data_IF_578630537414
#
_entry.id   IF_578630537414
#
_cell.length_a   1.000
_cell.length_b   1.000
_cell.length_c   1.000
_cell.angle_alpha   90.00
_cell.angle_beta   90.00
_cell.angle_gamma   90.00
#
_symmetry.space_group_name_H-M   'P 1'
#
loop_
_entity.id
_entity.type
_entity.pdbx_description
1 polymer ?
#
# COMPACT_ATOMS: atom_id res chain seq x y z
N UNK A 1 -17.19 -2.69 63.04
CA UNK A 1 -17.30 -1.43 64.13
C UNK A 1 -17.62 -0.56 62.59
N UNK A 2 -17.97 0.53 62.28
CA UNK A 2 -18.15 2.10 61.94
C UNK A 2 -17.35 2.27 60.78
N UNK A 3 -17.62 2.41 59.51
CA UNK A 3 -18.35 3.39 58.86
C UNK A 3 -17.68 4.76 58.69
N UNK A 4 -17.40 5.13 57.11
CA UNK A 4 -17.97 6.36 56.71
C UNK A 4 -17.53 6.09 55.06
N UNK A 5 -17.94 6.04 54.10
CA UNK A 5 -19.11 7.44 53.51
C UNK A 5 -18.53 8.35 53.01
N UNK A 6 -18.57 8.54 51.77
CA UNK A 6 -19.05 9.41 50.72
C UNK A 6 -17.97 11.08 50.65
N UNK A 7 -17.82 12.08 49.64
CA UNK A 7 -18.77 12.74 48.43
C UNK A 7 -17.49 12.93 47.24
N UNK A 8 -18.32 12.98 46.00
CA UNK A 8 -17.91 13.36 44.83
C UNK A 8 -17.49 15.02 44.30
N UNK A 9 -16.36 15.28 43.61
CA UNK A 9 -16.57 16.65 43.62
C UNK A 9 -16.81 16.71 41.45
N UNK A 10 -18.06 17.34 41.26
CA UNK A 10 -18.03 17.77 39.72
C UNK A 10 -18.02 19.52 40.13
N UNK A 11 -17.05 19.89 39.09
CA UNK A 11 -17.45 21.77 38.68
C UNK A 11 -17.59 21.56 37.51
N UNK A 12 -18.76 22.20 37.08
CA UNK A 12 -18.83 22.71 35.57
C UNK A 12 -18.96 23.89 35.80
N UNK A 13 -18.13 24.85 34.68
CA UNK A 13 -18.72 26.19 34.69
C UNK A 13 -18.57 26.44 33.00
N UNK A 14 -19.81 27.18 32.72
CA UNK A 14 -20.11 27.55 31.74
C UNK A 14 -20.34 29.60 31.68
N UNK A 15 -19.67 30.28 31.19
CA UNK A 15 -20.30 31.18 31.13
C UNK A 15 -20.17 31.40 29.20
N UNK A 16 -21.16 32.03 28.86
CA UNK A 16 -21.22 32.82 27.60
C UNK A 16 -20.73 34.38 27.49
N UNK A 17 -20.31 34.95 26.18
CA UNK A 17 -20.31 36.60 25.67
C UNK A 17 -20.61 36.28 24.23
N UNK A 18 -21.29 37.08 24.26
CA UNK A 18 -21.79 37.50 22.59
C UNK A 18 -20.97 39.08 22.22
N UNK A 19 -20.62 38.92 20.85
CA UNK A 19 -20.43 40.52 20.92
C UNK A 19 -20.55 40.34 18.97
N UNK A 20 -21.36 41.59 18.26
CA UNK A 20 -22.14 41.56 16.70
C UNK A 20 -21.36 42.71 16.08
N UNK A 21 -20.88 42.74 15.20
CA UNK A 21 -19.92 44.13 14.59
C UNK A 21 -20.43 44.26 12.92
N UNK A 22 -21.31 45.15 12.50
CA UNK A 22 -21.97 44.94 11.21
C UNK A 22 -21.34 46.40 10.65
N UNK A 23 -20.58 46.58 9.47
CA UNK A 23 -19.90 47.69 8.93
C UNK A 23 -19.97 47.45 7.22
N UNK A 24 -20.93 47.63 6.23
CA UNK A 24 -20.94 47.66 5.13
C UNK A 24 -21.04 49.37 4.55
N UNK A 25 -20.81 49.73 3.14
CA UNK A 25 -20.87 50.58 2.73
C UNK A 25 -20.06 52.05 2.59
N UNK A 26 -19.58 52.65 2.07
CA UNK A 26 -20.15 52.70 0.05
C UNK A 26 -18.91 54.01 -0.55
N UNK A 27 -18.31 54.47 -1.03
CA UNK A 27 -18.37 55.09 -2.21
C UNK A 27 -17.78 55.09 -3.55
N UNK A 28 -18.31 54.77 -4.52
CA UNK A 28 -17.84 55.19 -5.89
C UNK A 28 -18.15 56.48 -5.75
N UNK A 29 -17.79 57.86 -6.88
CA UNK A 29 -17.74 57.86 -8.33
C UNK A 29 -16.66 58.04 -9.11
N UNK A 30 -16.41 57.65 -10.21
CA UNK A 30 -16.65 58.58 -11.30
C UNK A 30 -15.86 57.85 -13.00
N UNK A 31 -16.57 57.81 -14.08
CA UNK A 31 -16.13 57.57 -14.81
C UNK A 31 -15.13 58.13 -15.83
N UNK A 32 -14.48 58.02 -16.55
CA UNK A 32 -14.53 58.70 -18.39
C UNK A 32 -13.12 57.96 -18.85
N UNK A 33 -13.33 57.12 -20.11
CA UNK A 33 -12.41 57.41 -21.49
C UNK A 33 -11.51 57.33 -22.13
N UNK A 34 -10.66 57.19 -22.24
CA UNK A 34 -10.11 57.05 -23.55
C UNK A 34 -8.72 55.73 -23.94
N UNK A 35 -9.05 55.14 -25.07
CA UNK A 35 -8.51 54.12 -25.45
C UNK A 35 -7.66 54.36 -27.17
N UNK A 36 -5.99 54.94 -27.03
CA UNK A 36 -5.76 53.83 -27.93
C UNK A 36 -4.82 52.41 -27.63
N UNK A 37 -4.52 51.67 -28.33
CA UNK A 37 -3.72 50.86 -29.41
C UNK A 37 -1.95 50.61 -28.81
N UNK A 38 -1.59 49.91 -27.94
CA UNK A 38 -0.20 49.46 -28.82
C UNK A 38 -0.27 47.65 -28.97
N UNK A 39 0.18 47.34 -30.02
CA UNK A 39 0.21 45.96 -30.65
C UNK A 39 1.64 45.73 -30.11
N UNK A 40 1.58 44.38 -28.89
CA UNK A 40 2.21 43.65 -29.24
C UNK A 40 2.23 42.03 -29.50
N UNK A 41 2.63 41.43 -30.55
CA UNK A 41 2.83 39.96 -30.76
C UNK A 41 3.50 39.56 -29.57
N UNK A 42 2.93 38.69 -28.73
CA UNK A 42 3.58 37.65 -28.07
C UNK A 42 3.60 36.48 -28.40
N UNK A 43 4.56 35.81 -29.65
CA UNK A 43 4.41 34.40 -29.88
C UNK A 43 4.37 33.60 -29.22
N UNK A 44 3.27 32.64 -29.45
CA UNK A 44 2.65 31.12 -29.19
C UNK A 44 3.67 30.68 -29.16
N UNK A 45 4.60 29.92 -28.11
CA UNK A 45 5.93 29.12 -28.40
C UNK A 45 5.11 27.53 -27.78
N UNK A 46 4.42 26.64 -28.76
CA UNK A 46 3.99 25.40 -29.02
C UNK A 46 5.15 24.63 -28.18
N UNK A 47 4.76 24.05 -26.75
CA UNK A 47 5.80 23.42 -26.19
C UNK A 47 5.53 21.79 -26.54
N UNK A 48 6.04 21.11 -27.22
CA UNK A 48 6.10 19.46 -27.31
C UNK A 48 5.49 18.86 -25.98
N UNK A 49 4.57 18.45 -26.17
CA UNK A 49 4.00 17.54 -24.83
C UNK A 49 5.06 16.37 -25.07
N UNK A 50 5.89 16.20 -24.17
CA UNK A 50 6.58 14.46 -24.05
C UNK A 50 5.87 13.33 -23.30
N UNK A 51 5.03 13.25 -24.45
CA UNK A 51 4.59 11.82 -23.84
C UNK A 51 5.10 11.02 -23.17
N UNK A 52 5.84 10.70 -22.33
CA UNK A 52 6.41 9.35 -22.03
C UNK A 52 5.66 8.40 -21.75
N UNK A 53 5.75 7.79 -22.93
CA UNK A 53 4.49 6.39 -23.05
C UNK A 53 5.52 5.23 -22.13
N UNK A 54 5.07 5.37 -21.29
CA UNK A 54 5.78 3.50 -20.47
C UNK A 54 5.65 2.53 -20.63
N UNK A 55 6.38 2.29 -21.99
CA UNK A 55 6.40 0.85 -22.29
C UNK A 55 6.01 0.10 -21.42
N UNK A 56 5.31 -0.77 -20.62
CA UNK A 56 5.13 -1.26 -19.93
C UNK A 56 6.03 -2.75 -20.47
N UNK A 57 6.95 -3.47 -20.24
CA UNK A 57 7.64 -4.13 -20.86
C UNK A 57 6.90 -5.69 -20.51
N UNK A 58 6.18 -6.28 -21.35
CA UNK A 58 5.57 -7.20 -21.66
C UNK A 58 7.00 -8.40 -21.00
N UNK A 59 6.85 -8.94 -20.00
CA UNK A 59 8.13 -9.96 -19.64
C UNK A 59 7.94 -10.92 -19.96
N UNK A 60 8.63 -11.76 -20.48
CA UNK A 60 8.18 -13.16 -21.24
C UNK A 60 7.83 -14.37 -20.17
N UNK A 61 6.96 -14.21 -19.93
CA UNK A 61 5.56 -15.41 -19.31
C UNK A 61 6.78 -16.92 -18.76
N UNK A 62 6.75 -16.25 -17.78
CA UNK A 62 7.25 -17.55 -17.05
C UNK A 62 6.20 -18.80 -17.08
N UNK A 63 6.57 -20.30 -17.08
CA UNK A 63 5.36 -20.94 -17.03
C UNK A 63 4.96 -20.82 -15.79
N UNK A 64 2.94 -20.60 -15.74
CA UNK A 64 2.03 -20.63 -14.90
C UNK A 64 2.72 -21.84 -14.22
N UNK A 65 2.43 -21.54 -12.65
CA UNK A 65 2.83 -21.94 -11.55
C UNK A 65 2.30 -22.03 -10.61
N UNK A 66 1.73 -23.81 -9.97
CA UNK A 66 1.26 -23.66 -8.98
C UNK A 66 1.90 -23.34 -7.34
N UNK A 67 3.45 -23.62 -7.17
CA UNK A 67 4.27 -23.48 -6.56
C UNK A 67 5.66 -22.86 -6.73
N UNK A 68 6.18 -21.81 -6.34
CA UNK A 68 7.46 -21.71 -7.07
C UNK A 68 8.78 -21.27 -5.72
N UNK A 69 10.09 -21.36 -6.14
CA UNK A 69 11.18 -21.33 -5.68
C UNK A 69 12.43 -20.44 -5.99
N UNK A 70 12.73 -19.45 -5.31
CA UNK A 70 14.34 -18.86 -5.75
C UNK A 70 14.72 -18.00 -4.50
N UNK A 71 16.35 -18.87 -4.42
CA UNK A 71 17.20 -18.33 -3.40
C UNK A 71 17.20 -16.75 -3.38
N UNK A 72 17.73 -16.05 -2.18
CA UNK A 72 18.05 -14.51 -2.14
C UNK A 72 19.63 -14.32 -3.00
N UNK A 73 19.80 -13.12 -3.71
CA UNK A 73 20.53 -12.75 -4.40
C UNK A 73 21.17 -11.86 -3.47
N UNK A 74 22.98 -12.12 -2.98
CA UNK A 74 23.69 -11.57 -1.90
C UNK A 74 23.42 -11.78 -1.04
N UNK A 75 23.02 -10.77 0.03
CA UNK A 75 23.01 -10.91 0.83
C UNK A 75 22.17 -10.00 2.01
N UNK A 76 20.62 -10.15 1.04
CA UNK A 76 19.57 -8.97 1.28
C UNK A 76 19.00 -8.74 2.65
N UNK A 77 19.10 -7.18 2.55
CA UNK A 77 19.01 -6.78 4.05
C UNK A 77 17.80 -5.47 3.48
N UNK A 78 16.16 -6.28 3.91
CA UNK A 78 15.22 -5.40 3.09
C UNK A 78 14.46 -4.87 4.20
N UNK A 79 13.73 -3.67 4.14
CA UNK A 79 12.75 -3.21 4.39
C UNK A 79 11.62 -3.20 3.51
N UNK A 80 10.43 -3.83 3.93
CA UNK A 80 9.29 -3.61 3.44
C UNK A 80 8.56 -2.27 3.44
N UNK A 81 8.13 -1.35 2.26
CA UNK A 81 8.03 -0.18 1.84
C UNK A 81 6.69 -0.25 1.92
N UNK A 82 6.10 -1.15 0.88
CA UNK A 82 4.27 -1.18 0.56
C UNK A 82 4.22 -2.27 -0.03
N UNK A 83 2.87 -2.70 -0.07
CA UNK A 83 2.39 -3.77 -0.77
C UNK A 83 0.89 -3.26 -1.45
N UNK A 84 1.16 -3.44 -3.00
CA UNK A 84 -0.22 -3.34 -3.88
C UNK A 84 -0.57 -4.48 -4.55
N UNK A 85 -1.81 -4.32 -4.76
CA UNK A 85 -2.61 -5.12 -5.59
C UNK A 85 -3.33 -4.33 -6.84
N UNK A 86 -3.23 -4.58 -7.93
CA UNK A 86 -3.72 -4.17 -8.89
C UNK A 86 -4.72 -5.51 -10.13
N UNK A 87 -5.47 -4.71 -10.43
CA UNK A 87 -6.49 -5.95 -11.68
C UNK A 87 -5.94 -5.47 -13.34
N UNK A 88 -5.48 -6.18 -14.14
CA UNK A 88 -5.35 -5.94 -15.33
C UNK A 88 -6.06 -6.85 -16.29
N UNK A 89 -6.17 -6.98 -17.26
CA UNK A 89 -6.84 -7.67 -18.62
C UNK A 89 -6.77 -9.02 -18.12
N UNK A 90 -5.35 -9.75 -17.92
CA UNK A 90 -5.24 -11.09 -17.92
C UNK A 90 -4.80 -11.30 -16.43
N UNK A 91 -4.96 -10.91 -15.57
CA UNK A 91 -4.41 -11.01 -14.53
C UNK A 91 -4.38 -10.30 -13.23
N UNK A 92 -4.33 -10.13 -11.82
CA UNK A 92 -4.10 -9.71 -11.21
C UNK A 92 -2.83 -9.45 -10.67
N UNK A 93 -2.20 -8.49 -10.30
CA UNK A 93 -1.18 -8.12 -9.53
C UNK A 93 -0.48 -8.06 -8.08
N UNK A 94 0.14 -8.53 -7.24
CA UNK A 94 0.21 -8.35 -6.32
C UNK A 94 1.71 -7.66 -6.14
N UNK A 95 2.40 -6.69 -5.66
CA UNK A 95 3.85 -6.51 -5.54
C UNK A 95 4.50 -6.18 -4.18
N UNK A 96 5.05 -6.79 -3.49
CA UNK A 96 5.94 -6.05 -2.01
C UNK A 96 7.14 -5.67 -2.76
N UNK A 97 6.98 -4.00 -2.10
CA UNK A 97 7.89 -3.67 -2.67
C UNK A 97 9.20 -3.61 -1.30
N UNK A 98 10.27 -3.15 -1.87
CA UNK A 98 11.42 -2.92 -0.66
C UNK A 98 12.32 -2.04 -1.13
N UNK A 99 13.13 -1.65 -0.10
CA UNK A 99 14.48 -0.96 0.14
C UNK A 99 15.50 -1.29 0.99
N UNK A 100 16.88 -0.92 0.90
CA UNK A 100 17.46 -1.93 1.01
C UNK A 100 18.03 -2.52 -0.09
N UNK A 101 19.66 -2.82 0.51
CA UNK A 101 20.75 -3.65 -0.22
C UNK A 101 20.14 -5.31 -1.02
N UNK A 102 20.46 -5.99 -2.01
CA UNK A 102 20.19 -7.10 -2.39
C UNK A 102 18.89 -7.08 -2.92
N UNK A 103 18.81 -8.63 -3.20
CA UNK A 103 17.31 -8.93 -4.03
C UNK A 103 16.62 -10.14 -3.49
N UNK A 104 15.74 -10.25 -2.90
CA UNK A 104 15.00 -10.75 -1.96
C UNK A 104 14.99 -12.37 -2.40
N UNK A 105 14.68 -13.27 -2.00
CA UNK A 105 14.17 -14.88 -2.16
C UNK A 105 13.11 -14.77 -1.97
N UNK A 106 12.10 -16.06 -2.50
CA UNK A 106 11.04 -16.41 -2.17
C UNK A 106 10.78 -17.99 -1.77
N UNK A 107 9.70 -18.12 -1.47
CA UNK A 107 8.81 -19.38 -1.74
C UNK A 107 7.07 -19.15 -1.56
N UNK A 108 6.42 -19.55 -2.43
CA UNK A 108 5.27 -19.47 -2.97
C UNK A 108 4.58 -20.63 -3.20
N UNK A 109 3.58 -20.87 -2.31
CA UNK A 109 2.97 -22.21 -2.33
C UNK A 109 1.55 -21.96 -1.81
N UNK A 110 0.84 -23.13 -2.50
CA UNK A 110 -0.46 -23.42 -1.52
C UNK A 110 -0.94 -23.71 -0.32
N UNK A 111 -1.31 -23.42 0.79
CA UNK A 111 -1.63 -24.06 1.74
C UNK A 111 -3.57 -24.66 2.16
N UNK A 112 -3.54 -25.13 2.87
CA UNK A 112 -5.04 -25.16 3.90
C UNK A 112 -5.47 -24.27 4.56
N UNK A 113 -4.23 -24.14 5.20
CA UNK A 113 -4.23 -22.72 6.69
C UNK A 113 -3.15 -21.97 6.37
N UNK A 114 -3.24 -21.05 6.62
CA UNK A 114 -2.79 -19.96 7.13
C UNK A 114 -2.83 -19.83 8.52
N UNK A 115 -1.18 -20.66 8.74
CA UNK A 115 -0.30 -20.46 9.93
C UNK A 115 1.07 -19.66 10.42
N UNK A 116 1.29 -18.86 11.23
CA UNK A 116 1.99 -18.39 11.59
C UNK A 116 3.28 -18.91 11.86
N UNK A 117 4.60 -18.58 11.73
CA UNK A 117 5.59 -18.66 11.47
C UNK A 117 5.79 -19.05 13.23
N UNK A 118 6.36 -20.03 13.68
CA UNK A 118 7.08 -20.35 15.27
C UNK A 118 5.55 -20.81 15.87
N UNK A 119 4.83 -19.67 16.34
CA UNK A 119 3.43 -19.78 17.14
C UNK A 119 2.12 -20.71 16.31
N UNK A 120 2.37 -21.14 15.29
CA UNK A 120 1.47 -22.17 14.52
C UNK A 120 0.08 -21.19 14.53
N UNK A 121 -0.40 -20.25 15.09
CA UNK A 121 -1.41 -19.55 15.49
C UNK A 121 -2.06 -19.54 13.59
N UNK A 122 -3.52 -19.61 13.73
CA UNK A 122 -4.13 -19.89 12.32
C UNK A 122 -4.81 -18.06 12.22
N UNK A 123 -4.45 -17.40 10.96
CA UNK A 123 -4.98 -16.71 10.32
C UNK A 123 -6.09 -16.56 9.71
N UNK A 124 -7.17 -15.54 10.24
CA UNK A 124 -8.04 -15.32 8.83
C UNK A 124 -7.57 -14.93 7.53
N UNK A 125 -7.82 -15.27 6.57
CA UNK A 125 -7.78 -15.20 5.05
C UNK A 125 -8.97 -15.21 4.47
N UNK A 126 -8.75 -13.67 3.74
CA UNK A 126 -10.01 -13.81 3.18
C UNK A 126 -10.50 -14.25 1.45
N UNK A 127 -11.36 -15.13 0.98
CA UNK A 127 -11.59 -15.71 -0.36
C UNK A 127 -11.31 -17.61 0.31
N UNK A 128 -11.41 -18.06 -1.09
CA UNK A 128 -11.89 -19.65 -0.67
C UNK A 128 -10.72 -20.51 -1.03
N UNK A 129 -9.64 -19.89 -1.67
CA UNK A 129 -7.84 -20.75 -1.45
C UNK A 129 -6.71 -19.89 -1.14
N UNK A 130 -6.02 -20.46 -0.27
CA UNK A 130 -4.93 -19.60 0.39
C UNK A 130 -3.29 -19.73 -0.68
N UNK A 131 -2.64 -18.87 -0.93
CA UNK A 131 -1.79 -18.80 -1.17
C UNK A 131 -0.34 -18.14 -0.16
N UNK A 132 0.46 -18.57 0.35
CA UNK A 132 1.46 -18.67 1.01
C UNK A 132 2.65 -18.21 0.27
N UNK A 133 3.02 -16.93 0.83
CA UNK A 133 4.45 -16.26 0.37
C UNK A 133 5.60 -15.83 1.18
N UNK A 134 6.46 -16.53 1.49
CA UNK A 134 7.57 -16.26 2.17
C UNK A 134 8.93 -15.82 1.83
N UNK A 135 8.76 -14.35 2.03
CA UNK A 135 9.69 -13.68 1.21
C UNK A 135 11.35 -13.57 2.53
N UNK A 136 12.60 -14.21 2.02
CA UNK A 136 13.75 -13.83 2.45
C UNK A 136 14.62 -12.89 2.17
N UNK A 137 15.40 -12.80 3.58
CA UNK A 137 16.06 -11.19 3.07
C UNK A 137 15.41 -9.62 3.71
N UNK A 138 14.07 -10.39 4.50
CA UNK A 138 13.43 -9.72 5.65
C UNK A 138 13.60 -10.00 6.56
N UNK A 139 14.87 -8.76 7.52
CA UNK A 139 15.43 -9.19 9.15
C UNK A 139 14.43 -8.55 9.86
N UNK A 140 14.21 -9.24 11.03
CA UNK A 140 13.23 -9.06 11.85
C UNK A 140 13.55 -7.56 12.56
N UNK A 141 14.72 -7.15 12.43
CA UNK A 141 14.85 -5.58 13.73
C UNK A 141 14.62 -4.57 12.26
N UNK A 142 13.92 -4.66 10.96
CA UNK A 142 13.69 -3.76 10.10
C UNK A 142 12.22 -3.48 9.68
N UNK A 143 11.45 -2.92 10.67
CA UNK A 143 10.27 -3.00 10.57
C UNK A 143 9.90 -2.31 9.22
N UNK A 144 8.79 -2.75 8.64
CA UNK A 144 7.72 -1.82 7.77
C UNK A 144 8.25 -0.39 7.63
N UNK A 145 8.29 0.29 6.42
CA UNK A 145 8.32 1.36 6.59
C UNK A 145 7.09 2.35 6.73
N UNK A 146 5.70 1.72 6.46
CA UNK A 146 4.50 1.81 6.28
C UNK A 146 3.93 1.53 7.97
N UNK A 147 3.46 2.59 8.66
CA UNK A 147 3.49 1.62 10.10
C UNK A 147 1.59 0.66 9.87
N UNK A 148 0.92 0.85 8.89
CA UNK A 148 -0.32 0.09 8.73
C UNK A 148 0.17 -1.22 8.28
N UNK A 149 1.79 -1.47 8.19
CA UNK A 149 2.11 -3.20 7.56
C UNK A 149 2.69 -3.90 8.59
N UNK A 150 2.63 -2.76 10.00
CA UNK A 150 3.11 -3.53 11.05
C UNK A 150 3.02 -4.47 11.80
N UNK A 151 1.80 -4.63 11.78
CA UNK A 151 1.10 -5.43 12.55
C UNK A 151 0.57 -6.87 11.53
N UNK A 152 0.78 -7.53 12.24
CA UNK A 152 0.01 -9.28 11.55
C UNK A 152 -1.59 -9.44 12.24
N UNK A 153 -2.10 -9.73 10.68
CA UNK A 153 -2.99 -9.45 10.65
C UNK A 153 -3.36 -9.35 8.80
N UNK A 154 -5.21 -9.11 8.92
CA UNK A 154 -5.61 -9.32 7.38
C UNK A 154 -5.64 -7.45 6.75
N UNK A 155 -5.32 -7.33 5.79
CA UNK A 155 -5.09 -6.06 5.31
C UNK A 155 -6.52 -5.64 4.03
N UNK A 156 -6.80 -4.49 4.24
CA UNK A 156 -7.81 -4.20 3.33
C UNK A 156 -7.28 -4.21 1.92
N UNK A 157 -6.71 -5.55 1.11
CA UNK A 157 -5.80 -4.74 -0.18
C UNK A 157 -6.78 -5.98 -1.29
N UNK A 158 -7.89 -6.07 -1.53
CA UNK A 158 -8.46 -6.46 -2.63
C UNK A 158 -8.83 -6.35 -3.88
N UNK A 159 -8.72 -7.06 -4.76
CA UNK A 159 -9.17 -6.37 -6.56
C UNK A 159 -9.20 -7.88 -7.58
N UNK A 160 -9.64 -7.88 -8.04
CA UNK A 160 -10.48 -8.86 -8.97
C UNK A 160 -10.31 -10.55 -8.33
N UNK A 161 -9.53 -11.42 -8.71
CA UNK A 161 -9.43 -12.63 -7.96
C UNK A 161 -8.75 -12.98 -6.22
N UNK A 162 -7.63 -11.69 -6.44
CA UNK A 162 -7.35 -11.37 -4.77
C UNK A 162 -8.24 -11.03 -4.09
N UNK A 163 -8.62 -11.42 -3.11
CA UNK A 163 -9.90 -11.59 -1.87
C UNK A 163 -9.35 -10.72 -0.73
N UNK A 164 -7.56 -10.78 -0.90
CA UNK A 164 -7.19 -10.11 0.42
C UNK A 164 -5.77 -10.54 0.32
N UNK A 165 -4.90 -9.89 1.66
CA UNK A 165 -3.58 -9.99 1.90
C UNK A 165 -3.90 -10.18 3.20
N UNK A 166 -3.02 -11.16 4.09
CA UNK A 166 -3.36 -11.01 5.32
C UNK A 166 -1.36 -11.16 6.03
N UNK A 167 -1.25 -10.66 7.09
CA UNK A 167 0.22 -10.41 7.04
C UNK A 167 0.70 -11.60 8.21
N UNK A 168 1.70 -12.59 7.86
CA UNK A 168 1.77 -13.72 8.91
C UNK A 168 2.75 -13.40 10.39
N UNK A 169 3.67 -12.08 9.86
CA UNK A 169 4.87 -11.54 10.54
C UNK A 169 6.22 -12.43 10.34
N UNK A 170 6.76 -11.88 10.95
CA UNK A 170 8.81 -12.18 10.45
C UNK A 170 9.36 -12.99 11.50
N UNK A 171 9.70 -13.68 10.72
CA UNK A 171 10.57 -14.92 11.74
C UNK A 171 12.17 -15.37 10.64
N UNK A 172 13.12 -15.17 11.33
CA UNK A 172 14.32 -16.34 10.77
C UNK A 172 14.83 -15.31 9.83
N UNK A 173 14.79 -14.07 9.77
CA UNK A 173 14.91 -13.67 8.34
C UNK A 173 13.75 -13.43 7.28
N UNK A 174 12.74 -13.87 7.45
CA UNK A 174 11.70 -13.66 6.22
C UNK A 174 10.03 -13.39 6.36
N UNK A 175 9.77 -12.61 5.86
CA UNK A 175 8.57 -12.12 6.23
C UNK A 175 7.39 -13.09 5.53
N UNK A 176 6.28 -13.44 6.29
CA UNK A 176 5.26 -14.16 5.86
C UNK A 176 3.46 -13.34 5.24
N UNK A 177 3.54 -13.79 4.18
CA UNK A 177 2.22 -13.87 3.92
C UNK A 177 1.79 -14.45 3.27
N UNK A 178 -0.06 -14.28 3.63
CA UNK A 178 -1.17 -15.36 2.47
C UNK A 178 -1.64 -14.12 1.65
N UNK A 179 -1.86 -14.81 0.26
CA UNK A 179 -2.92 -13.85 -0.53
C UNK A 179 -4.09 -14.36 -0.17
N UNK A 180 -5.04 -14.25 -0.26
CA UNK A 180 -6.40 -15.14 -0.29
C UNK A 180 -6.63 -14.89 -1.89
N UNK A 181 -7.31 -16.10 -2.13
CA UNK A 181 -8.13 -16.41 -3.87
C UNK A 181 -9.47 -16.67 -3.60
N UNK A 182 -10.22 -16.44 -4.82
CA UNK A 182 -11.70 -16.54 -5.04
C UNK A 182 -11.34 -18.16 -5.61
N UNK A 183 -10.22 -18.67 -6.07
CA UNK A 183 -10.22 -20.18 -5.92
C UNK A 183 -8.49 -20.13 -6.51
N UNK A 184 -8.35 -21.84 -6.47
CA UNK A 184 -6.89 -21.67 -7.08
C UNK A 184 -6.96 -21.43 -8.00
N UNK A 185 -6.03 -20.62 -8.75
CA UNK A 185 -5.46 -19.82 -9.66
C UNK A 185 -3.68 -20.48 -9.80
N UNK A 186 -3.30 -20.37 -11.37
CA UNK A 186 -2.01 -20.21 -12.06
C UNK A 186 -1.46 -19.17 -11.23
N UNK A 187 -0.22 -18.88 -11.27
CA UNK A 187 0.67 -17.67 -11.04
C UNK A 187 2.26 -17.54 -11.54
N UNK A 188 2.42 -16.70 -11.94
CA UNK A 188 3.77 -16.27 -12.12
C UNK A 188 4.66 -15.23 -11.07
N UNK A 189 6.10 -15.40 -10.59
CA UNK A 189 6.75 -14.35 -9.79
C UNK A 189 7.86 -14.42 -10.45
N UNK A 190 7.91 -12.76 -10.22
CA UNK A 190 9.10 -12.12 -10.60
C UNK A 190 9.74 -11.43 -9.65
N UNK A 191 11.42 -11.31 -9.29
CA UNK A 191 12.02 -9.97 -8.61
C UNK A 191 12.65 -9.05 -9.61
N UNK A 192 12.00 -7.90 -9.53
CA UNK A 192 12.66 -6.97 -10.42
C UNK A 192 13.58 -6.07 -9.65
N UNK A 193 14.34 -5.22 -10.21
CA UNK A 193 15.68 -4.27 -9.34
C UNK A 193 15.07 -3.31 -10.01
N UNK A 194 14.39 -1.66 -8.87
CA UNK A 194 14.25 -0.19 -9.47
C UNK A 194 12.75 -0.36 -9.86
N UNK A 195 11.78 -0.06 -8.93
CA UNK A 195 12.16 -0.42 -7.57
C UNK A 195 12.62 -1.80 -6.82
N UNK A 196 13.05 -2.11 -6.08
CA UNK A 196 13.05 -3.88 -5.84
C UNK A 196 11.74 -4.35 -5.14
N UNK A 197 11.93 -5.37 -5.62
CA UNK A 197 10.18 -6.01 -5.64
C UNK A 197 9.99 -7.01 -5.99
N UNK A 198 9.17 -8.26 -5.30
CA UNK A 198 8.13 -9.30 -5.38
C UNK A 198 7.53 -8.88 -6.27
N UNK A 199 7.56 -9.21 -7.47
CA UNK A 199 5.77 -9.29 -8.35
C UNK A 199 4.88 -10.69 -8.70
N UNK A 200 4.14 -10.71 -8.21
CA UNK A 200 3.26 -11.97 -8.47
C UNK A 200 1.89 -11.55 -9.36
N UNK A 201 1.74 -12.23 -10.53
CA UNK A 201 0.72 -12.01 -10.95
C UNK A 201 0.05 -13.53 -11.18
N UNK A 202 -1.07 -13.29 -10.97
CA UNK A 202 -2.21 -14.35 -10.63
C UNK A 202 -3.07 -13.88 -11.67
N UNK A 203 -3.28 -15.68 -12.76
CA UNK A 203 -4.44 -15.46 -13.98
C UNK A 203 -5.80 -15.53 -13.77
N UNK A 204 -5.94 -15.07 -14.80
CA UNK A 204 -8.04 -15.15 -14.80
C UNK A 204 -8.06 -16.56 -15.21
#
# INVERSE_FOLDING_TARGET
MKSSLILPGILTVAALLTACGTGSEVTEPSAATASPESVAATTTQDAPATESTVSAVASPAAPAAFNTFAPPEGAPELTLQDIRVGSHEAYDRVVFEFSGDGLPGYRIQYTDKALQQASGHELAVSGNDILEVLIEGTPMDRLPSNPDLISAGPYQLATGNVAGITNGGTFENQSQFFIGLDRQRSFEATVLESPTGLFIYVHL
#
